data_IF_504680857634
#
_entry.id   IF_504680857634
#
_cell.length_a   1.000
_cell.length_b   1.000
_cell.length_c   1.000
_cell.angle_alpha   90.00
_cell.angle_beta   90.00
_cell.angle_gamma   90.00
#
_symmetry.space_group_name_H-M   'P 1'
#
loop_
_entity.id
_entity.type
_entity.pdbx_description
1 polymer ?
#
# COMPACT_ATOMS: atom_id res chain seq x y z
N UNK A 1 16.20 -1.74 -12.85
CA UNK A 1 14.94 -0.66 -13.82
C UNK A 1 13.71 -1.50 -13.35
N UNK A 2 13.32 -0.06 -12.12
CA UNK A 2 11.31 -0.95 -11.60
C UNK A 2 10.96 -1.44 -13.29
N UNK A 3 10.29 -2.51 -12.65
CA UNK A 3 9.43 -3.32 -13.81
C UNK A 3 8.07 -2.41 -13.84
N UNK A 4 7.83 -2.11 -15.00
CA UNK A 4 6.51 -1.92 -15.18
C UNK A 4 5.02 -2.94 -14.12
N UNK A 5 5.10 -2.45 -13.10
CA UNK A 5 4.03 -3.23 -11.87
C UNK A 5 2.75 -2.54 -12.82
N UNK A 6 1.75 -3.64 -13.07
CA UNK A 6 0.08 -3.08 -13.09
C UNK A 6 -0.15 -3.61 -11.78
N UNK A 7 -1.32 -2.61 -11.62
CA UNK A 7 -2.13 -2.26 -10.26
C UNK A 7 -3.46 -2.08 -11.03
N UNK A 8 -4.35 -3.07 -10.43
CA UNK A 8 -5.90 -3.24 -10.51
C UNK A 8 -6.55 -2.28 -10.11
N UNK A 9 -6.35 -2.39 -8.98
CA UNK A 9 -7.45 -1.95 -7.62
C UNK A 9 -6.25 -0.96 -6.50
N UNK A 10 -6.82 -0.07 -6.12
CA UNK A 10 -5.77 0.43 -4.62
C UNK A 10 -7.44 0.67 -3.71
N UNK A 11 -7.20 0.22 -3.13
CA UNK A 11 -8.61 0.34 -1.91
C UNK A 11 -8.38 0.98 -0.28
N UNK A 12 -8.42 1.86 -0.17
CA UNK A 12 -8.70 2.39 1.46
C UNK A 12 -9.51 1.53 2.04
N UNK A 13 -9.37 0.94 3.04
CA UNK A 13 -9.81 0.54 4.21
C UNK A 13 -9.66 1.04 5.75
N UNK A 14 -9.94 0.51 6.86
CA UNK A 14 -9.66 0.74 8.01
C UNK A 14 -10.74 2.17 8.61
N UNK A 15 -9.96 2.35 9.59
CA UNK A 15 -11.16 3.49 10.32
C UNK A 15 -11.43 4.98 9.77
N UNK A 16 -10.39 5.30 8.48
CA UNK A 16 -10.33 6.30 7.26
C UNK A 16 -11.25 5.93 6.81
N UNK A 17 -11.47 5.25 6.12
CA UNK A 17 -12.59 4.52 5.28
C UNK A 17 -13.80 4.75 5.87
N UNK A 18 -13.92 4.25 7.07
CA UNK A 18 -15.23 4.38 8.16
C UNK A 18 -15.77 5.98 8.47
N UNK A 19 -14.79 6.76 8.70
CA UNK A 19 -15.33 8.24 9.22
C UNK A 19 -14.85 7.63 10.66
N UNK A 20 -14.25 6.86 11.03
CA UNK A 20 -13.88 6.63 12.76
C UNK A 20 -12.61 6.83 12.80
N UNK A 21 -11.27 7.38 12.30
CA UNK A 21 -10.31 7.91 12.50
C UNK A 21 -10.39 8.97 13.09
N UNK A 22 -9.20 8.86 13.84
CA UNK A 22 -8.65 9.96 14.80
C UNK A 22 -7.16 10.59 13.93
N UNK A 23 -6.80 11.46 14.62
CA UNK A 23 -5.66 12.60 14.49
C UNK A 23 -4.58 11.12 14.26
N UNK A 24 -4.51 10.80 15.29
CA UNK A 24 -3.13 9.24 15.49
C UNK A 24 -3.77 8.12 14.98
N UNK A 25 -4.51 7.82 13.87
CA UNK A 25 -5.02 7.00 13.22
C UNK A 25 -4.00 6.85 11.85
N UNK A 26 -3.50 5.57 11.08
CA UNK A 26 -3.03 5.41 10.33
C UNK A 26 -3.53 5.13 8.97
N UNK A 27 -3.32 5.18 7.77
CA UNK A 27 -3.55 4.63 6.64
C UNK A 27 -3.45 3.30 6.29
N UNK A 28 -4.76 2.79 6.28
CA UNK A 28 -4.63 1.48 5.43
C UNK A 28 -4.96 1.18 4.01
N UNK A 29 -4.43 0.26 2.95
CA UNK A 29 -4.57 0.70 2.14
C UNK A 29 -3.88 -0.91 1.69
N UNK A 30 -4.92 -1.53 0.78
CA UNK A 30 -5.08 -2.64 0.27
C UNK A 30 -4.40 -2.01 -1.32
N UNK A 31 -3.99 -2.95 -2.24
CA UNK A 31 -3.31 -3.25 -3.44
C UNK A 31 -3.50 -3.87 -3.99
N UNK A 32 -4.05 -4.26 -4.89
CA UNK A 32 -4.78 -5.21 -5.81
C UNK A 32 -3.38 -5.23 -6.96
N UNK A 33 -2.85 -6.57 -7.14
CA UNK A 33 -1.97 -6.59 -8.59
C UNK A 33 -1.80 -7.70 -9.32
N UNK A 34 -1.98 -7.58 -10.82
CA UNK A 34 -1.99 -8.74 -11.85
C UNK A 34 -1.05 -9.89 -11.11
N UNK A 35 -1.27 -11.24 -11.10
CA UNK A 35 -0.71 -12.57 -10.54
C UNK A 35 0.21 -12.72 -11.09
N UNK A 36 1.12 -12.32 -12.48
CA UNK A 36 2.78 -12.36 -12.35
C UNK A 36 3.65 -12.11 -11.80
N UNK A 37 3.00 -11.13 -10.26
CA UNK A 37 4.15 -10.50 -9.59
C UNK A 37 5.00 -12.02 -8.23
N UNK A 38 5.82 -11.93 -8.62
CA UNK A 38 6.71 -12.93 -7.68
C UNK A 38 6.58 -12.23 -6.15
N UNK A 39 6.92 -12.79 -4.96
CA UNK A 39 7.29 -12.53 -3.67
C UNK A 39 7.85 -11.07 -3.17
N UNK A 40 9.36 -11.51 -4.18
CA UNK A 40 10.43 -10.25 -3.84
C UNK A 40 9.68 -9.25 -4.90
N UNK A 41 9.18 -9.09 -5.82
CA UNK A 41 8.42 -8.32 -6.52
C UNK A 41 7.68 -7.25 -5.22
N UNK A 42 6.23 -8.45 -4.62
CA UNK A 42 5.51 -7.30 -4.01
C UNK A 42 6.28 -6.93 -2.62
N UNK A 43 7.21 -7.35 -2.30
CA UNK A 43 7.79 -7.17 -0.91
C UNK A 43 8.87 -5.63 -1.50
N UNK A 44 9.54 -5.38 -2.87
CA UNK A 44 9.97 -4.18 -3.22
C UNK A 44 9.09 -2.83 -2.75
N UNK A 45 8.06 -3.56 -4.18
CA UNK A 45 6.88 -2.68 -4.04
C UNK A 45 6.56 -2.47 -2.81
N UNK A 46 5.94 -3.02 -1.82
CA UNK A 46 5.68 -2.86 -0.46
C UNK A 46 6.70 -1.50 0.68
N UNK A 47 7.92 -2.29 -0.03
CA UNK A 47 9.77 -1.29 0.51
C UNK A 47 9.35 0.29 0.11
N UNK A 48 8.72 0.00 -1.25
CA UNK A 48 9.12 1.56 -2.12
C UNK A 48 8.09 2.32 -1.61
N UNK A 49 6.90 2.05 -1.34
CA UNK A 49 5.39 2.60 -1.12
C UNK A 49 6.01 3.32 0.28
N UNK A 50 6.19 2.51 1.27
CA UNK A 50 6.31 2.39 2.46
C UNK A 50 7.31 3.50 2.89
N UNK A 51 8.38 3.70 2.25
CA UNK A 51 9.88 4.62 2.28
C UNK A 51 9.01 6.01 1.77
N UNK A 52 8.43 6.25 0.55
CA UNK A 52 8.53 7.32 0.33
C UNK A 52 7.42 7.39 0.98
N UNK A 53 6.12 7.13 1.96
CA UNK A 53 4.91 7.20 2.64
C UNK A 53 5.51 7.90 4.03
N UNK A 54 7.16 7.74 4.41
CA UNK A 54 7.79 7.86 5.39
C UNK A 54 8.58 9.12 5.46
N UNK A 55 8.95 9.43 4.07
CA UNK A 55 9.66 10.97 3.57
C UNK A 55 8.25 11.87 3.62
N UNK A 56 7.22 11.42 3.69
CA UNK A 56 5.85 12.84 3.51
C UNK A 56 4.96 12.43 5.29
N UNK A 57 6.04 11.78 6.26
CA UNK A 57 5.39 11.46 7.32
C UNK A 57 4.24 11.02 7.63
N UNK A 58 3.46 9.87 6.45
CA UNK A 58 2.08 9.56 6.61
C UNK A 58 2.71 8.15 7.14
N UNK A 59 1.98 8.16 8.20
CA UNK A 59 1.89 6.45 8.83
C UNK A 59 0.95 5.50 8.13
N UNK A 60 1.18 4.47 7.92
CA UNK A 60 0.39 3.74 6.31
C UNK A 60 1.17 2.42 7.04
N UNK A 61 -0.16 1.20 6.78
CA UNK A 61 -0.29 -0.41 6.35
C UNK A 61 -0.62 -0.32 5.26
N UNK A 62 0.54 -1.26 4.31
CA UNK A 62 0.06 -1.76 3.00
C UNK A 62 -0.26 -3.22 3.28
N UNK A 63 -1.15 -3.47 2.79
CA UNK A 63 -1.44 -5.01 1.95
C UNK A 63 -1.14 -5.11 0.32
N UNK A 64 -0.63 -5.82 0.49
CA UNK A 64 -0.75 -6.05 -1.26
C UNK A 64 -1.19 -7.47 -1.80
N UNK A 65 -2.05 -7.39 -2.84
CA UNK A 65 -2.96 -8.75 -2.54
C UNK A 65 -2.90 -9.15 -4.02
N UNK A 66 -3.21 -10.53 -5.49
CA UNK A 66 -3.60 -10.98 -6.13
C UNK A 66 -4.71 -10.98 -5.93
#
# INVERSE_FOLDING_TARGET
MLKKIKIDKIILFGSRARGEATKYSDWDILIIVDDNMNFNEKRELKKLIRKTLAELLIPVDIIVKK
#
